data_IF_337825432354
#
_entry.id   IF_337825432354
#
_cell.length_a   1.000
_cell.length_b   1.000
_cell.length_c   1.000
_cell.angle_alpha   90.00
_cell.angle_beta   90.00
_cell.angle_gamma   90.00
#
_symmetry.space_group_name_H-M   'P 1'
#
loop_
_entity.id
_entity.type
_entity.pdbx_description
1 polymer ?
#
# COMPACT_ATOMS: atom_id res chain seq x y z
N UNK A 1 20.69 -8.63 -23.17
CA UNK A 1 20.39 -9.53 -21.97
C UNK A 1 19.97 -8.77 -20.57
N UNK A 2 18.54 -9.25 -19.91
CA UNK A 2 18.38 -8.99 -19.03
C UNK A 2 18.80 -9.27 -17.68
N UNK A 3 19.33 -9.45 -16.89
CA UNK A 3 20.29 -9.71 -15.62
C UNK A 3 18.94 -10.08 -14.65
N UNK A 4 18.44 -11.33 -14.87
CA UNK A 4 17.23 -11.73 -13.89
C UNK A 4 17.66 -11.48 -12.39
N UNK A 5 17.22 -10.16 -11.57
CA UNK A 5 17.43 -9.97 -10.13
C UNK A 5 16.94 -11.46 -9.21
N UNK A 6 17.60 -11.30 -9.25
CA UNK A 6 17.64 -12.62 -7.98
C UNK A 6 16.82 -11.92 -6.83
N UNK A 7 15.44 -12.36 -6.78
CA UNK A 7 14.60 -11.69 -6.02
C UNK A 7 14.48 -12.37 -4.83
N UNK A 8 15.17 -11.62 -3.36
CA UNK A 8 14.85 -12.69 -2.32
C UNK A 8 13.95 -13.14 -2.19
N UNK A 9 14.03 -14.64 -1.48
CA UNK A 9 12.50 -15.59 -1.15
C UNK A 9 12.03 -14.75 -0.12
N UNK A 10 10.46 -14.44 -0.30
CA UNK A 10 9.79 -14.14 0.80
C UNK A 10 9.91 -14.89 1.82
N UNK A 11 9.46 -14.27 3.17
CA UNK A 11 9.11 -14.38 4.26
C UNK A 11 8.47 -15.50 4.42
N UNK A 12 8.28 -16.46 5.49
CA UNK A 12 7.17 -17.48 5.55
C UNK A 12 5.92 -16.49 6.35
N UNK A 13 6.35 -15.85 7.09
CA UNK A 13 5.42 -14.22 7.80
C UNK A 13 4.31 -13.63 6.39
N UNK A 14 4.70 -13.72 5.35
CA UNK A 14 4.35 -12.80 4.65
C UNK A 14 3.07 -13.94 3.56
N UNK A 15 3.83 -14.71 3.30
CA UNK A 15 2.51 -16.27 2.81
C UNK A 15 1.53 -16.41 4.03
N UNK A 16 1.86 -16.05 5.19
CA UNK A 16 0.97 -16.24 6.56
C UNK A 16 -0.05 -14.83 6.31
N UNK A 17 0.70 -14.03 5.99
CA UNK A 17 -0.33 -12.70 5.73
C UNK A 17 -1.24 -12.68 4.40
N UNK A 18 -0.76 -13.00 3.54
CA UNK A 18 -1.65 -13.40 2.19
C UNK A 18 -2.55 -14.83 2.46
N UNK A 19 -2.25 -15.40 2.66
CA UNK A 19 -3.32 -16.56 2.93
C UNK A 19 -3.98 -17.11 4.19
N UNK A 20 -3.65 -16.44 5.07
CA UNK A 20 -4.55 -16.26 6.01
C UNK A 20 -4.88 -14.67 6.76
N UNK A 21 -5.58 -14.25 6.15
CA UNK A 21 -6.37 -12.70 5.85
C UNK A 21 -6.76 -12.44 7.42
N UNK A 22 -7.51 -13.69 7.17
CA UNK A 22 -8.48 -13.82 9.03
C UNK A 22 -7.41 -13.56 10.25
N UNK A 23 -6.44 -13.72 10.07
CA UNK A 23 -5.46 -13.67 11.32
C UNK A 23 -6.07 -11.95 11.50
N UNK A 24 -6.05 -10.95 11.03
CA UNK A 24 -5.63 -9.38 10.78
C UNK A 24 -6.70 -8.97 10.21
N UNK A 25 -8.04 -9.56 10.12
CA UNK A 25 -9.50 -8.94 9.63
C UNK A 25 -10.23 -9.51 10.54
N UNK A 26 -11.30 -8.60 11.51
CA UNK A 26 -12.15 -9.39 12.39
C UNK A 26 -13.52 -10.39 11.82
N UNK A 27 -12.97 -10.50 10.48
CA UNK A 27 -14.11 -11.19 10.36
C UNK A 27 -13.69 -12.75 10.68
N UNK A 28 -15.21 -13.54 11.46
CA UNK A 28 -15.36 -14.59 11.71
C UNK A 28 -14.63 -15.93 10.97
N UNK A 29 -13.53 -16.47 11.79
CA UNK A 29 -12.66 -17.25 10.75
C UNK A 29 -13.51 -18.48 10.11
N UNK A 30 -13.15 -18.69 8.95
CA UNK A 30 -13.18 -19.73 8.03
C UNK A 30 -13.54 -20.95 8.67
N UNK A 31 -14.87 -21.29 9.06
CA UNK A 31 -15.14 -22.69 9.96
C UNK A 31 -14.39 -23.67 8.90
N UNK A 32 -12.87 -23.90 9.24
CA UNK A 32 -11.69 -24.77 9.33
C UNK A 32 -12.43 -26.39 8.63
N UNK A 33 -12.66 -26.30 8.01
CA UNK A 33 -13.03 -27.89 7.78
C UNK A 33 -11.78 -29.11 7.17
N UNK A 34 -11.97 -29.81 7.90
CA UNK A 34 -10.77 -30.73 8.08
C UNK A 34 -10.64 -31.31 6.24
N UNK A 35 -9.29 -30.97 5.85
CA UNK A 35 -9.12 -32.16 5.14
C UNK A 35 -8.28 -30.44 4.12
N UNK A 36 -6.83 -31.00 3.40
CA UNK A 36 -6.33 -29.31 2.37
C UNK A 36 -7.19 -29.26 1.43
N UNK A 37 -8.04 -30.09 0.90
CA UNK A 37 -9.05 -29.40 -0.63
C UNK A 37 -9.81 -28.40 0.06
N UNK A 38 -11.25 -29.36 1.59
CA UNK A 38 -11.95 -28.24 2.27
C UNK A 38 -11.48 -26.68 2.80
N UNK A 39 -10.55 -27.24 3.03
CA UNK A 39 -9.88 -25.64 3.21
C UNK A 39 -9.65 -24.42 2.41
N UNK A 40 -8.84 -25.37 0.87
CA UNK A 40 -8.36 -24.14 -0.05
C UNK A 40 -9.48 -23.61 -0.80
N UNK A 41 -11.06 -25.09 -0.81
CA UNK A 41 -11.86 -24.31 -1.85
C UNK A 41 -12.88 -23.44 -0.41
N UNK A 42 -12.41 -23.39 0.92
CA UNK A 42 -13.05 -22.32 1.77
C UNK A 42 -11.97 -21.19 1.41
N UNK A 43 -11.07 -20.85 1.48
CA UNK A 43 -10.10 -20.20 1.59
C UNK A 43 -10.37 -19.48 -0.15
N UNK A 44 -10.98 -19.95 -1.17
CA UNK A 44 -11.40 -19.18 -2.22
C UNK A 44 -12.73 -18.75 -2.27
N UNK A 45 -13.70 -19.56 -1.55
CA UNK A 45 -14.75 -18.94 -1.54
C UNK A 45 -15.11 -17.69 -0.56
N UNK A 46 -13.97 -17.81 0.50
CA UNK A 46 -13.69 -16.60 1.07
C UNK A 46 -13.19 -15.19 0.53
N UNK A 47 -12.20 -15.34 -0.50
CA UNK A 47 -11.52 -14.31 -1.36
C UNK A 47 -12.45 -14.49 -1.90
N UNK A 48 -13.40 -14.93 -3.03
CA UNK A 48 -14.58 -14.02 -3.79
C UNK A 48 -15.53 -13.33 -3.04
N UNK A 49 -15.87 -13.88 -1.84
CA UNK A 49 -16.92 -13.07 -1.01
C UNK A 49 -16.19 -11.80 -0.54
N UNK A 50 -14.66 -11.65 -0.18
CA UNK A 50 -13.91 -10.49 0.04
C UNK A 50 -13.85 -9.73 -1.10
N UNK A 51 -13.98 -9.96 -2.50
CA UNK A 51 -13.61 -9.29 -3.86
C UNK A 51 -12.28 -9.62 -4.01
N UNK A 52 -11.07 -10.51 -3.01
CA UNK A 52 -9.64 -10.17 -3.45
C UNK A 52 -9.27 -11.58 -3.98
N UNK A 53 -8.08 -11.27 -4.95
CA UNK A 53 -7.47 -12.83 -5.83
C UNK A 53 -7.01 -13.97 -4.63
N UNK A 54 -7.62 -14.61 -4.95
CA UNK A 54 -7.38 -15.88 -4.20
C UNK A 54 -5.89 -16.31 -4.41
N UNK A 55 -5.86 -16.68 -6.10
CA UNK A 55 -4.38 -17.03 -5.98
C UNK A 55 -2.96 -15.65 -5.66
N UNK A 56 -1.67 -16.66 -5.76
CA UNK A 56 -0.99 -15.66 -5.84
C UNK A 56 -0.68 -15.19 -6.85
N UNK A 57 0.24 -14.14 -7.56
CA UNK A 57 0.50 -13.60 -8.40
C UNK A 57 1.92 -13.92 -8.93
N UNK A 58 1.60 -14.38 -10.32
CA UNK A 58 2.89 -15.23 -11.19
C UNK A 58 4.08 -14.51 -11.17
N UNK A 59 3.31 -12.99 -11.34
CA UNK A 59 5.28 -12.10 -11.46
C UNK A 59 4.22 -10.35 -10.78
N UNK A 60 6.13 -10.63 -9.88
CA UNK A 60 5.57 -9.11 -8.68
C UNK A 60 6.85 -9.49 -8.20
N UNK A 61 7.03 -7.71 -7.36
CA UNK A 61 8.50 -7.61 -6.59
C UNK A 61 8.25 -7.84 -5.72
N UNK A 62 9.34 -8.42 -5.13
CA UNK A 62 9.12 -9.25 -3.57
C UNK A 62 9.40 -8.34 -2.69
N UNK A 63 10.16 -7.06 -3.04
CA UNK A 63 10.34 -5.72 -1.94
C UNK A 63 9.23 -5.02 -1.95
N UNK A 64 8.18 -5.46 -2.39
CA UNK A 64 6.72 -4.97 -1.94
C UNK A 64 6.34 -5.23 -0.37
N UNK A 65 6.77 -6.51 0.08
CA UNK A 65 6.24 -7.69 0.83
C UNK A 65 6.48 -6.59 2.41
N UNK A 66 7.08 -5.64 2.42
CA UNK A 66 7.22 -4.49 3.27
C UNK A 66 5.80 -3.41 3.71
N UNK A 67 4.64 -3.67 2.63
CA UNK A 67 3.70 -2.70 2.73
C UNK A 67 2.90 -4.09 3.13
N UNK A 68 2.82 -5.23 3.81
CA UNK A 68 2.01 -6.15 4.25
C UNK A 68 1.95 -5.54 5.69
N UNK A 69 0.64 -4.89 5.91
CA UNK A 69 0.38 -4.23 7.48
C UNK A 69 -0.87 -5.36 7.85
N UNK A 70 -0.51 -5.49 9.24
CA UNK A 70 -1.97 -5.71 10.03
C UNK A 70 -2.92 -5.09 10.25
N UNK A 71 -2.35 -3.99 10.78
CA UNK A 71 -3.29 -2.89 11.55
C UNK A 71 -3.82 -2.10 10.71
N UNK A 72 -5.28 -1.57 10.90
CA UNK A 72 -5.96 -0.31 10.20
C UNK A 72 -4.86 0.94 10.53
N UNK A 73 -4.53 0.94 12.29
CA UNK A 73 -4.10 2.67 12.21
C UNK A 73 -2.52 2.61 11.79
N UNK A 74 -1.61 1.78 11.51
CA UNK A 74 -0.64 1.51 11.38
C UNK A 74 -0.45 2.05 9.54
N UNK A 75 -1.39 1.04 8.93
CA UNK A 75 -1.32 1.71 7.61
C UNK A 75 -2.00 3.21 7.10
N UNK A 76 -2.86 3.12 8.15
CA UNK A 76 -3.22 4.76 7.66
C UNK A 76 -2.25 5.87 7.89
N UNK A 77 -1.87 5.51 8.96
CA UNK A 77 -0.40 6.49 9.42
C UNK A 77 0.49 6.92 8.98
N UNK A 78 0.87 5.65 8.75
CA UNK A 78 2.17 4.92 7.07
C UNK A 78 2.03 5.96 5.84
N UNK A 79 0.37 5.47 5.48
CA UNK A 79 0.46 6.19 4.14
C UNK A 79 -0.05 8.05 4.67
N UNK A 80 -0.56 8.31 5.35
CA UNK A 80 -0.40 9.91 5.93
C UNK A 80 0.72 10.27 6.06
N UNK A 81 2.28 9.88 6.21
CA UNK A 81 3.35 10.78 5.97
C UNK A 81 4.11 10.18 4.58
N UNK A 82 3.53 9.09 4.14
CA UNK A 82 4.16 8.36 2.43
C UNK A 82 3.12 10.01 1.90
N UNK A 83 2.07 10.62 1.82
CA UNK A 83 1.77 10.99 0.98
C UNK A 83 1.85 12.82 1.64
N UNK A 84 2.28 12.48 2.48
CA UNK A 84 3.12 13.90 2.75
C UNK A 84 4.32 13.49 2.41
N UNK A 85 5.27 13.29 1.59
CA UNK A 85 6.60 13.09 1.20
C UNK A 85 6.06 13.80 -0.37
N UNK A 86 5.27 13.49 -0.71
CA UNK A 86 4.68 13.54 -1.98
C UNK A 86 4.05 15.30 -2.11
N UNK A 87 3.36 15.47 -1.00
CA UNK A 87 3.21 16.97 -0.69
C UNK A 87 4.16 18.02 -0.62
N UNK A 88 5.08 17.72 0.02
CA UNK A 88 6.47 18.19 0.27
C UNK A 88 7.23 18.35 -0.67
N UNK A 89 7.20 17.43 -1.37
CA UNK A 89 7.53 17.66 -3.18
C UNK A 89 6.84 18.48 -4.17
N UNK A 90 5.92 18.46 -4.10
CA UNK A 90 5.15 19.24 -4.91
C UNK A 90 5.02 21.00 -4.30
N UNK A 91 5.44 21.78 -5.35
CA UNK A 91 4.93 23.14 -4.70
C UNK A 91 3.37 23.07 -5.21
N UNK A 92 2.90 24.05 -4.37
CA UNK A 92 1.38 24.36 -4.56
C UNK A 92 0.43 24.43 -3.30
N UNK A 93 -0.75 25.17 -3.47
CA UNK A 93 -1.46 25.34 -2.84
C UNK A 93 -1.88 24.09 -2.27
N UNK A 94 -2.38 23.65 -3.12
CA UNK A 94 -3.28 22.12 -2.56
C UNK A 94 -2.26 21.18 -1.70
N UNK A 95 -0.90 21.33 -2.62
CA UNK A 95 -0.09 20.33 -1.69
C UNK A 95 0.44 21.54 -0.29
N UNK A 96 0.74 22.12 -0.06
CA UNK A 96 0.60 22.91 1.02
C UNK A 96 -0.95 22.61 2.03
N UNK A 97 -1.99 22.64 1.72
CA UNK A 97 -3.32 22.10 2.46
C UNK A 97 -2.79 20.97 2.92
N UNK A 98 -2.52 19.90 2.18
CA UNK A 98 -1.81 18.22 2.42
C UNK A 98 -1.23 18.37 3.79
N UNK A 99 0.31 18.90 3.46
CA UNK A 99 1.21 18.80 4.36
C UNK A 99 0.19 19.65 5.79
N UNK A 100 -0.30 20.95 5.65
CA UNK A 100 -1.40 21.59 6.56
C UNK A 100 -2.08 20.33 7.54
N UNK A 101 -2.52 19.54 7.26
CA UNK A 101 -3.30 18.48 8.30
C UNK A 101 -2.38 17.33 8.57
N UNK A 102 -1.00 17.70 8.51
CA UNK A 102 -0.12 16.68 9.26
C UNK A 102 0.19 17.44 10.54
N UNK A 103 0.66 16.50 11.76
CA UNK A 103 1.57 17.32 13.02
C UNK A 103 2.25 18.27 12.92
N UNK A 104 2.78 19.14 13.01
CA UNK A 104 3.83 19.98 12.56
C UNK A 104 5.23 18.86 12.59
N UNK A 105 5.62 18.52 13.48
CA UNK A 105 7.00 17.24 13.79
C UNK A 105 6.94 16.38 12.60
N UNK A 106 6.16 16.12 11.77
CA UNK A 106 5.54 15.30 10.91
C UNK A 106 5.45 16.03 9.34
N UNK A 107 5.20 17.18 9.47
CA UNK A 107 5.44 18.11 8.80
C UNK A 107 6.93 18.30 8.28
N UNK A 108 7.75 19.21 9.07
CA UNK A 108 8.98 19.08 8.98
C UNK A 108 9.54 17.69 8.99
N UNK A 109 9.17 16.55 9.27
CA UNK A 109 10.17 15.41 8.98
C UNK A 109 9.96 15.11 7.07
N UNK A 110 8.55 15.22 6.82
CA UNK A 110 7.81 14.85 5.11
C UNK A 110 9.00 16.22 4.32
N UNK A 111 9.10 17.00 4.75
CA UNK A 111 10.01 18.06 4.25
C UNK A 111 11.38 17.78 4.15
N UNK A 112 12.25 17.66 5.17
CA UNK A 112 13.54 16.82 5.52
C UNK A 112 13.37 16.15 3.99
N UNK A 113 13.09 14.82 4.61
CA UNK A 113 13.21 13.11 3.83
C UNK A 113 12.87 13.61 2.06
N UNK A 114 11.94 14.42 1.93
CA UNK A 114 11.74 14.95 0.56
C UNK A 114 12.83 15.92 -0.46
N UNK A 115 13.55 16.39 0.30
CA UNK A 115 14.78 16.88 0.00
C UNK A 115 15.83 16.10 0.00
N UNK A 116 15.55 15.03 0.66
CA UNK A 116 16.94 13.76 0.47
C UNK A 116 16.43 12.44 -0.05
N UNK A 117 15.27 12.27 -0.59
CA UNK A 117 14.93 11.19 -1.27
C UNK A 117 13.86 12.00 -2.29
N UNK A 118 13.74 12.32 -3.90
CA UNK A 118 12.79 13.27 -4.68
C UNK A 118 12.40 11.93 -4.88
N UNK A 119 10.71 11.89 -4.35
CA UNK A 119 9.48 11.32 -5.06
C UNK A 119 8.94 11.53 -5.92
N UNK A 120 8.44 11.10 -7.08
CA UNK A 120 7.42 11.37 -7.85
C UNK A 120 6.15 10.55 -7.62
N UNK A 121 5.35 11.74 -7.99
CA UNK A 121 4.01 10.74 -7.81
C UNK A 121 3.69 9.66 -9.01
N UNK A 122 2.77 9.05 -8.62
CA UNK A 122 2.79 7.94 -9.86
C UNK A 122 1.37 8.12 -10.50
N UNK A 123 0.53 9.26 -10.33
CA UNK A 123 -0.39 10.06 -11.07
C UNK A 123 -1.55 9.86 -10.31
N UNK A 124 -1.86 9.51 -9.61
CA UNK A 124 -3.03 9.23 -9.43
C UNK A 124 -4.03 10.65 -9.07
N UNK A 125 -5.04 10.88 -9.26
CA UNK A 125 -5.93 11.84 -9.31
C UNK A 125 -6.62 11.90 -8.21
N UNK A 126 -7.05 12.46 -7.05
CA UNK A 126 -7.69 12.67 -6.03
C UNK A 126 -8.73 13.81 -5.91
N UNK A 127 -10.32 13.81 -5.38
CA UNK A 127 -10.55 15.16 -5.15
C UNK A 127 -10.02 16.00 -4.59
N UNK A 128 -10.79 17.07 -4.11
CA UNK A 128 -9.77 18.52 -3.85
C UNK A 128 -10.13 18.34 -2.27
N UNK A 129 -10.73 17.34 -1.57
CA UNK A 129 -10.61 17.16 0.07
C UNK A 129 -9.74 16.25 0.29
N UNK A 130 -9.01 15.47 -0.21
CA UNK A 130 -8.04 14.30 -0.13
C UNK A 130 -6.93 14.62 0.93
N UNK A 131 -6.92 14.30 2.18
CA UNK A 131 -5.91 14.39 2.51
C UNK A 131 -4.34 13.70 2.44
N UNK A 132 -3.46 13.96 3.46
CA UNK A 132 -2.22 13.39 3.10
C UNK A 132 -2.17 11.30 3.51
N UNK A 133 -3.36 11.09 4.21
CA UNK A 133 -3.76 9.71 4.11
C UNK A 133 -4.01 9.17 2.53
N UNK A 134 -4.91 9.94 2.26
CA UNK A 134 -5.85 9.65 0.84
C UNK A 134 -4.86 9.60 -0.67
N UNK A 135 -3.68 10.34 -0.64
CA UNK A 135 -2.64 10.47 -1.09
C UNK A 135 -1.61 9.57 -0.74
N UNK A 136 -0.99 9.17 0.26
CA UNK A 136 -0.63 8.09 0.63
C UNK A 136 -0.73 6.85 -0.17
N UNK A 137 -1.94 6.37 0.72
CA UNK A 137 -2.82 4.82 0.43
C UNK A 137 -2.84 5.12 -1.60
N UNK A 138 -3.50 6.15 -2.05
CA UNK A 138 -3.39 6.18 -3.57
C UNK A 138 -2.28 5.29 -4.71
N UNK A 139 -1.13 6.06 -3.86
CA UNK A 139 0.23 6.20 -4.44
C UNK A 139 0.87 4.70 -4.46
N UNK A 140 0.58 4.67 -2.49
CA UNK A 140 0.57 2.92 -2.58
C UNK A 140 0.20 1.30 -3.48
N UNK A 141 -1.39 2.03 -3.38
CA UNK A 141 -2.24 0.97 -4.25
C UNK A 141 -2.11 1.25 -5.65
N UNK A 142 -1.92 2.43 -6.50
CA UNK A 142 -1.21 2.33 -7.95
C UNK A 142 -0.01 1.38 -8.30
N UNK A 143 1.09 1.72 -7.21
CA UNK A 143 2.23 1.15 -7.19
C UNK A 143 2.42 -0.38 -6.96
N UNK A 144 1.77 -0.67 -5.84
CA UNK A 144 1.15 -1.88 -5.47
C UNK A 144 0.43 -3.30 -6.76
N UNK A 145 -0.38 -2.41 -7.38
CA UNK A 145 -1.27 -2.96 -8.58
C UNK A 145 -0.59 -2.86 -9.96
N UNK A 146 0.68 -2.20 -9.93
CA UNK A 146 1.55 -2.40 -11.24
C UNK A 146 2.49 -3.37 -10.63
N UNK A 147 2.87 -3.69 -9.17
CA UNK A 147 4.11 -4.10 -8.98
C UNK A 147 4.15 -5.68 -8.12
N UNK A 148 2.64 -5.43 -7.74
CA UNK A 148 2.35 -6.75 -6.68
C UNK A 148 0.92 -6.83 -6.55
N UNK A 149 0.30 -7.33 -7.70
CA UNK A 149 -1.26 -7.64 -8.27
C UNK A 149 -1.60 -8.19 -7.32
N UNK A 150 -2.82 -7.79 -6.64
CA UNK A 150 -3.53 -8.44 -5.60
C UNK A 150 -3.20 -8.17 -4.02
N UNK A 151 -1.78 -7.38 -3.73
CA UNK A 151 -1.41 -7.03 -2.65
C UNK A 151 -2.42 -6.02 -2.00
N UNK A 152 -2.86 -4.81 -3.13
CA UNK A 152 -3.91 -3.54 -2.40
C UNK A 152 -5.07 -3.78 -1.86
N UNK A 153 -5.82 -4.73 -2.80
CA UNK A 153 -6.97 -5.42 -2.56
C UNK A 153 -7.00 -6.16 -1.24
N UNK A 154 -5.75 -6.84 -0.67
CA UNK A 154 -5.86 -7.30 1.14
C UNK A 154 -5.66 -6.19 2.13
N UNK A 155 -4.75 -5.38 1.32
CA UNK A 155 -4.67 -4.25 2.37
C UNK A 155 -6.17 -2.84 2.64
N UNK A 156 -6.37 -2.66 1.04
CA UNK A 156 -8.11 -2.14 1.27
C UNK A 156 -9.15 -2.74 2.43
N UNK A 157 -8.66 -4.18 2.59
CA UNK A 157 -9.91 -5.09 3.92
C UNK A 157 -9.64 -3.99 5.32
N UNK A 158 -8.00 -2.94 5.50
CA UNK A 158 -8.39 -2.72 6.96
C UNK A 158 -8.67 -1.17 6.49
N UNK A 159 -9.25 -1.21 5.68
CA UNK A 159 -9.62 0.12 5.34
C UNK A 159 -11.11 0.53 5.74
N UNK A 160 -11.96 1.65 5.63
CA UNK A 160 -13.78 1.81 5.96
C UNK A 160 -14.12 1.67 4.25
N UNK A 161 -15.27 0.87 4.07
CA UNK A 161 -15.54 0.86 2.62
C UNK A 161 -16.11 1.49 1.95
N UNK A 162 -16.04 3.14 2.34
CA UNK A 162 -16.43 4.19 1.43
C UNK A 162 -15.26 4.57 0.70
N UNK A 163 -13.72 4.17 1.75
CA UNK A 163 -12.77 4.89 1.34
C UNK A 163 -12.39 3.96 0.17
N UNK A 164 -11.88 2.30 0.61
CA UNK A 164 -11.70 1.58 0.06
C UNK A 164 -12.31 1.69 -1.51
N UNK A 165 -13.25 2.13 -1.80
CA UNK A 165 -14.41 1.95 -3.02
C UNK A 165 -13.76 3.26 -3.48
N UNK A 166 -13.75 4.50 -2.89
CA UNK A 166 -13.09 5.63 -3.52
C UNK A 166 -11.51 5.64 -4.19
N UNK A 167 -10.56 4.93 -3.29
CA UNK A 167 -9.61 5.10 -4.02
C UNK A 167 -9.22 4.01 -5.10
N UNK A 168 -10.28 2.76 -4.78
CA UNK A 168 -10.49 1.61 -5.63
C UNK A 168 -10.59 2.67 -6.83
N UNK A 169 -11.63 3.48 -7.14
CA UNK A 169 -12.18 3.94 -8.70
C UNK A 169 -10.98 4.56 -9.38
N UNK A 170 -10.04 5.60 -8.43
CA UNK A 170 -9.00 6.98 -8.79
C UNK A 170 -8.03 5.60 -9.36
N UNK A 171 -7.35 5.04 -8.21
CA UNK A 171 -6.76 3.50 -8.47
C UNK A 171 -6.48 2.96 -10.30
N UNK A 172 -8.26 2.64 -10.77
CA UNK A 172 -7.90 1.45 -11.49
C UNK A 172 -8.08 3.20 -12.93
N UNK A 173 -8.83 4.02 -12.68
CA UNK A 173 -8.49 5.14 -13.49
C UNK A 173 -7.05 5.48 -14.12
N UNK A 174 -6.34 5.61 -13.16
CA UNK A 174 -4.92 5.89 -13.18
C UNK A 174 -3.97 4.98 -13.79
N UNK A 175 -4.30 3.57 -13.40
CA UNK A 175 -3.85 2.24 -14.12
C UNK A 175 -4.10 2.22 -15.74
N UNK A 176 -5.29 2.49 -16.33
CA UNK A 176 -5.92 2.62 -17.44
C UNK A 176 -4.93 3.79 -18.41
N UNK A 177 -4.43 4.75 -17.55
CA UNK A 177 -3.77 6.04 -18.14
C UNK A 177 -2.02 5.47 -18.53
N UNK A 178 -1.43 4.07 -17.88
CA UNK A 178 -0.33 3.33 -18.66
C UNK A 178 1.09 4.19 -18.20
N UNK A 179 1.15 4.77 -17.18
CA UNK A 179 2.09 5.47 -16.98
C UNK A 179 3.26 4.44 -16.31
N UNK A 180 4.26 4.23 -16.37
CA UNK A 180 5.78 3.45 -16.22
C UNK A 180 6.79 4.24 -15.40
N UNK A 181 6.65 3.28 -14.09
CA UNK A 181 8.33 3.93 -13.20
C UNK A 181 9.46 3.27 -13.62
N UNK A 182 10.47 3.83 -13.31
CA UNK A 182 11.87 2.72 -14.06
C UNK A 182 12.09 2.27 -12.67
N UNK A 183 12.55 1.25 -12.33
CA UNK A 183 13.16 0.27 -11.06
C UNK A 183 13.98 1.03 -9.71
N UNK A 184 14.71 2.08 -10.89
CA UNK A 184 15.70 3.43 -9.73
C UNK A 184 14.37 3.89 -9.09
N UNK A 185 13.47 4.31 -9.75
CA UNK A 185 12.44 5.28 -8.97
C UNK A 185 11.72 4.49 -7.90
N UNK A 186 10.94 3.13 -8.37
CA UNK A 186 10.80 2.42 -7.59
C UNK A 186 11.08 1.46 -6.38
N UNK A 187 12.72 1.68 -6.70
CA UNK A 187 13.42 1.06 -5.22
C UNK A 187 12.84 2.12 -4.18
N UNK A 188 13.68 3.57 -4.54
CA UNK A 188 13.33 4.71 -3.77
C UNK A 188 12.38 5.29 -3.26
N UNK A 189 11.03 4.70 -3.96
CA UNK A 189 9.67 4.81 -3.58
C UNK A 189 9.62 3.54 -1.84
N UNK A 190 9.95 2.34 -2.18
CA UNK A 190 10.10 1.34 -1.51
C UNK A 190 11.28 1.94 0.21
N UNK A 191 12.05 1.61 -0.07
CA UNK A 191 12.76 2.46 1.19
C UNK A 191 11.77 4.10 1.64
N UNK A 192 11.50 4.89 0.75
CA UNK A 192 10.72 5.86 1.58
C UNK A 192 9.37 5.33 2.27
N UNK A 193 8.44 4.39 1.64
CA UNK A 193 7.49 3.64 2.30
C UNK A 193 8.30 2.95 3.85
N UNK A 194 9.46 2.42 3.59
CA UNK A 194 9.72 1.77 4.42
C UNK A 194 10.56 2.52 6.35
N UNK A 195 10.74 3.19 5.13
CA UNK A 195 11.16 4.72 6.85
C UNK A 195 10.05 5.50 7.18
N UNK A 196 9.07 5.48 6.35
CA UNK A 196 7.78 6.09 7.15
C UNK A 196 7.41 5.14 7.99
N UNK A 197 7.23 3.69 7.62
CA UNK A 197 6.64 2.33 8.62
C UNK A 197 7.66 2.19 10.03
N UNK A 198 9.28 2.37 9.84
CA UNK A 198 10.04 2.31 11.16
C UNK A 198 9.49 3.60 11.57
N UNK A 199 9.37 5.03 10.89
CA UNK A 199 8.90 6.22 12.34
C UNK A 199 7.55 6.46 12.39
N UNK A 200 6.48 5.45 12.10
CA UNK A 200 5.25 5.04 12.61
C UNK A 200 5.57 4.04 13.86
N UNK A 201 5.91 2.67 13.84
CA UNK A 201 6.53 2.17 14.66
C UNK A 201 7.34 2.97 16.29
N UNK A 202 8.02 3.48 15.32
CA UNK A 202 8.86 3.78 16.58
C UNK A 202 8.51 4.99 17.62
N UNK A 203 6.53 5.17 17.32
CA UNK A 203 5.41 6.21 18.24
C UNK A 203 6.54 7.87 18.16
N UNK A 204 7.20 8.04 16.92
CA UNK A 204 8.09 9.55 16.73
C UNK A 204 6.88 10.48 16.34
N UNK A 205 5.54 10.68 17.19
CA UNK A 205 4.12 11.76 16.43
C UNK A 205 4.72 13.28 16.71
#
# INVERSE_FOLDING_TARGET
MATSSSAAPLAPTFLDWWFAPWNYLDAHALALADGMLAQRDGYRSWCAKAGVAADFPSRFDAAWHIAALQRPQELRRCAALFGGLFAARTHGKVSQAILAQLPRAQQRWCMSVAMAQPLAPAGVVLGPDAGAEEQGLAELALRLERRFPGMWSRLALLLPTHQAQALGQSVRQALAAGAVESDAANLRVQRCWKICLERVRAGAG
#
